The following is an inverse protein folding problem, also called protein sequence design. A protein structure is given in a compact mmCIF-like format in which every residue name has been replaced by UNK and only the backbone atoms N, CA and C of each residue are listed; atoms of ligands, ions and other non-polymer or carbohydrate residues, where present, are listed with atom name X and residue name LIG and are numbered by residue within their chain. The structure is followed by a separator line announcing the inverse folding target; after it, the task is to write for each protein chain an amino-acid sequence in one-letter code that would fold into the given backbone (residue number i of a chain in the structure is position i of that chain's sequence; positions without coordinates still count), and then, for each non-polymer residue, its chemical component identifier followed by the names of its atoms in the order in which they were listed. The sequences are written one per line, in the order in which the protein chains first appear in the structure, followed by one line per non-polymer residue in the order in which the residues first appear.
data_IF_170173412008
#
_entry.id   IF_170173412008
#
_cell.length_a   1.000
_cell.length_b   1.000
_cell.length_c   1.000
_cell.angle_alpha   90.00
_cell.angle_beta   90.00
_cell.angle_gamma   90.00
#
_symmetry.space_group_name_H-M   'P 1'
#
loop_
_entity.id
_entity.type
_entity.pdbx_description
1 polymer ?
#
# COMPACT_ATOMS: atom_id res chain seq x y z
N UNK A 1 -6.55 8.28 -23.60
CA UNK A 1 -6.02 8.43 -22.37
C UNK A 1 -6.07 7.34 -21.40
N UNK A 2 -5.29 7.52 -20.71
CA UNK A 2 -4.71 5.96 -19.82
C UNK A 2 -6.40 6.47 -18.83
N UNK A 3 -7.06 5.47 -18.62
CA UNK A 3 -8.47 5.51 -17.61
C UNK A 3 -7.76 5.76 -16.06
N UNK A 4 -8.13 6.75 -15.26
CA UNK A 4 -7.93 7.29 -14.13
C UNK A 4 -9.12 6.45 -13.25
N UNK A 5 -8.45 5.54 -12.25
CA UNK A 5 -9.36 4.95 -11.35
C UNK A 5 -9.06 5.72 -10.06
N UNK A 6 -10.44 5.71 -9.45
CA UNK A 6 -9.83 5.59 -7.92
C UNK A 6 -10.27 4.46 -7.01
N UNK A 7 -9.49 4.70 -6.20
CA UNK A 7 -9.23 3.32 -4.98
C UNK A 7 -9.43 4.17 -3.70
N UNK A 8 -10.37 3.78 -2.94
CA UNK A 8 -10.32 3.51 -1.68
C UNK A 8 -9.70 3.00 -0.32
N UNK A 9 -8.65 3.68 0.26
CA UNK A 9 -8.00 2.90 0.76
C UNK A 9 -8.62 2.86 2.28
N UNK A 10 -8.75 1.50 3.32
CA UNK A 10 -8.90 1.53 4.50
C UNK A 10 -8.44 0.92 5.18
N UNK A 11 -7.75 0.72 6.46
CA UNK A 11 -7.11 0.39 7.64
C UNK A 11 -7.77 -0.43 8.59
N UNK A 12 -6.89 -1.73 8.76
CA UNK A 12 -7.26 -2.47 9.82
C UNK A 12 -7.27 -2.25 11.47
N UNK A 13 -6.84 -0.92 11.47
CA UNK A 13 -7.14 0.06 12.54
C UNK A 13 -8.16 0.34 12.28
N UNK A 14 -9.24 0.34 11.29
CA UNK A 14 -10.31 0.61 12.36
C UNK A 14 -11.42 -0.53 12.57
N UNK A 15 -12.69 -0.39 13.24
CA UNK A 15 -13.33 -1.08 13.63
C UNK A 15 -13.77 -2.22 12.46
N UNK A 16 -14.18 -3.57 12.44
CA UNK A 16 -14.25 -4.60 11.37
C UNK A 16 -15.78 -4.03 10.59
N UNK A 17 -17.01 -3.45 11.23
CA UNK A 17 -18.15 -3.24 10.82
C UNK A 17 -17.97 -2.41 9.86
N UNK A 18 -17.22 -1.03 10.70
CA UNK A 18 -17.00 0.62 9.88
C UNK A 18 -16.37 0.23 9.08
N UNK A 19 -15.43 -0.97 8.12
CA UNK A 19 -14.60 -1.19 7.18
C UNK A 19 -15.73 -1.44 6.05
N UNK A 20 -17.06 -2.45 6.98
CA UNK A 20 -17.69 -3.29 5.61
C UNK A 20 -19.07 -2.20 5.23
N UNK A 21 -19.27 -1.56 5.92
CA UNK A 21 -20.07 -0.03 5.68
C UNK A 21 -19.68 0.35 4.66
N UNK A 22 -18.19 1.63 4.79
CA UNK A 22 -17.86 2.03 3.88
C UNK A 22 -17.35 0.96 2.52
N UNK A 23 -16.89 -0.16 2.69
CA UNK A 23 -16.91 -1.23 1.33
C UNK A 23 -18.12 -1.32 0.90
N UNK A 24 -19.24 -0.93 0.73
CA UNK A 24 -20.45 -0.83 0.11
C UNK A 24 -21.20 0.27 -0.10
N UNK A 25 -20.52 2.06 1.04
CA UNK A 25 -20.63 2.99 0.48
C UNK A 25 -19.50 3.16 -0.95
N UNK A 26 -18.72 2.89 -0.71
CA UNK A 26 -17.46 3.43 -1.79
C UNK A 26 -18.45 2.69 -3.44
N UNK A 27 -18.38 1.14 -3.28
CA UNK A 27 -19.24 0.74 -4.53
C UNK A 27 -20.38 2.00 -5.01
N UNK A 28 -21.30 2.38 -3.97
CA UNK A 28 -22.46 3.39 -4.14
C UNK A 28 -21.63 4.39 -4.66
N UNK A 29 -20.59 4.82 -4.13
CA UNK A 29 -20.26 6.09 -4.60
C UNK A 29 -19.91 5.91 -5.96
N UNK A 30 -19.26 4.64 -6.36
CA UNK A 30 -19.00 4.52 -7.77
C UNK A 30 -17.26 4.14 -7.82
N UNK A 31 -16.66 4.13 -6.59
CA UNK A 31 -15.20 4.09 -6.60
C UNK A 31 -14.63 2.87 -7.53
N UNK A 32 -13.54 2.71 -8.84
CA UNK A 32 -13.50 1.77 -9.03
C UNK A 32 -12.28 0.35 -8.11
N UNK A 33 -12.09 0.70 -6.95
CA UNK A 33 -11.25 0.02 -6.11
C UNK A 33 -11.60 0.51 -4.20
N UNK A 34 -11.46 -0.83 -3.96
CA UNK A 34 -10.93 -1.12 -2.33
C UNK A 34 -9.88 -1.70 -1.77
N UNK A 35 -9.44 -0.87 -1.19
CA UNK A 35 -7.75 -1.48 -0.53
C UNK A 35 -7.82 -1.90 0.99
N UNK A 36 -7.75 -3.00 1.69
CA UNK A 36 -7.85 -3.08 2.64
C UNK A 36 -6.18 -3.35 3.29
N UNK A 37 -5.37 -2.05 3.87
CA UNK A 37 -4.02 -2.77 4.44
C UNK A 37 -3.85 -3.38 5.61
N UNK A 38 -2.89 -3.98 5.68
CA UNK A 38 -3.05 -4.94 6.61
C UNK A 38 -1.34 -4.67 7.69
N UNK A 39 -1.73 -4.35 9.14
CA UNK A 39 -0.41 -4.15 9.62
C UNK A 39 -0.48 -5.14 10.92
N UNK A 40 0.48 -6.09 11.40
CA UNK A 40 0.93 -6.12 12.75
C UNK A 40 0.08 -6.20 13.96
N UNK A 41 -0.74 -6.80 14.81
CA UNK A 41 -1.42 -6.14 15.98
C UNK A 41 -2.84 -6.26 15.42
N UNK A 42 -2.95 -5.59 14.33
CA UNK A 42 -4.60 -5.31 13.86
C UNK A 42 -5.67 -6.12 13.28
N UNK A 43 -7.04 -5.85 12.44
CA UNK A 43 -7.68 -6.87 12.41
C UNK A 43 -6.85 -7.48 10.84
N UNK A 44 -7.12 -9.03 10.89
CA UNK A 44 -6.89 -9.96 9.44
C UNK A 44 -7.14 -9.28 8.22
N UNK A 45 -7.03 -8.74 7.51
CA UNK A 45 -7.08 -8.30 6.11
C UNK A 45 -7.81 -9.30 5.13
N UNK A 46 -7.26 -10.25 5.03
CA UNK A 46 -7.96 -11.28 4.20
C UNK A 46 -9.21 -11.59 4.97
N UNK A 47 -9.53 -11.52 5.73
CA UNK A 47 -10.92 -11.96 6.67
C UNK A 47 -11.96 -10.91 6.17
N UNK A 48 -11.69 -9.66 6.26
CA UNK A 48 -12.30 -8.48 5.77
C UNK A 48 -13.16 -8.73 4.09
N UNK A 49 -11.58 -8.74 3.04
CA UNK A 49 -11.52 -9.02 2.42
C UNK A 49 -12.30 -10.30 1.16
N UNK A 50 -12.96 -11.31 2.26
CA UNK A 50 -13.70 -11.99 1.71
C UNK A 50 -15.11 -12.00 2.35
N UNK A 51 -15.18 -10.94 3.75
CA UNK A 51 -16.84 -10.43 3.65
C UNK A 51 -17.12 -9.21 2.80
N UNK A 52 -16.13 -8.68 2.35
CA UNK A 52 -16.27 -7.71 1.27
C UNK A 52 -16.34 -8.21 -0.13
N UNK A 53 -15.84 -9.59 -0.71
CA UNK A 53 -15.87 -9.41 -1.82
C UNK A 53 -17.41 -10.29 -1.70
N UNK A 54 -17.48 -10.66 -0.61
CA UNK A 54 -19.02 -11.56 -0.83
C UNK A 54 -20.54 -10.18 -0.92
N UNK A 55 -20.43 -9.24 -0.10
CA UNK A 55 -21.14 -8.41 0.08
C UNK A 55 -21.16 -6.90 -1.13
N UNK A 56 -20.16 -6.94 -2.26
CA UNK A 56 -20.22 -6.10 -2.98
C UNK A 56 -19.95 -6.88 -4.79
N UNK A 57 -20.65 -6.53 -5.59
CA UNK A 57 -20.72 -6.62 -6.65
C UNK A 57 -20.13 -6.21 -7.86
N UNK A 58 -19.53 -4.89 -7.95
CA UNK A 58 -18.77 -4.74 -9.04
C UNK A 58 -17.34 -4.09 -8.42
N UNK A 59 -17.30 -3.32 -7.78
CA UNK A 59 -16.48 -2.84 -7.20
C UNK A 59 -14.87 -4.19 -7.08
N UNK A 60 -13.60 -3.39 -7.63
CA UNK A 60 -12.38 -4.40 -7.37
C UNK A 60 -12.00 -4.27 -6.12
N UNK A 61 -11.39 -5.32 -5.64
CA UNK A 61 -10.85 -5.31 -4.10
C UNK A 61 -9.76 -5.43 -4.53
N UNK A 62 -8.82 -5.18 -3.37
CA UNK A 62 -7.61 -5.33 -3.48
C UNK A 62 -7.03 -5.41 -2.06
N UNK A 63 -6.04 -6.11 -1.64
CA UNK A 63 -5.07 -5.78 -0.39
C UNK A 63 -3.86 -5.23 -0.71
N UNK A 64 -3.53 -4.21 0.36
CA UNK A 64 -2.52 -3.09 0.30
C UNK A 64 -1.96 -2.52 1.04
N UNK A 65 -1.14 -3.64 1.96
CA UNK A 65 -0.78 -5.04 1.14
C UNK A 65 -1.04 -6.35 2.58
N UNK A 66 -0.67 -6.97 1.63
CA UNK A 66 -0.16 -8.61 2.42
C UNK A 66 1.32 -8.59 2.74
N UNK A 67 2.12 -9.19 3.36
CA UNK A 67 3.21 -9.05 3.62
C UNK A 67 3.59 -10.62 3.38
N UNK A 68 4.89 -10.78 2.35
CA UNK A 68 5.61 -12.25 1.61
C UNK A 68 5.96 -12.68 2.95
N UNK A 69 6.35 -12.34 3.99
CA UNK A 69 6.98 -13.00 5.25
C UNK A 69 6.29 -13.44 6.00
N UNK A 70 5.50 -13.22 6.27
CA UNK A 70 4.87 -13.56 7.44
C UNK A 70 3.34 -14.90 6.56
N UNK A 71 3.29 -14.90 5.20
CA UNK A 71 2.57 -15.95 4.43
C UNK A 71 3.40 -16.04 3.26
N UNK A 72 3.56 -18.00 3.65
CA UNK A 72 4.26 -18.49 2.64
C UNK A 72 3.31 -18.85 1.21
N UNK A 73 4.18 -18.73 -0.08
CA UNK A 73 3.28 -18.58 -1.40
C UNK A 73 2.47 -19.17 -1.83
N UNK A 74 2.17 -20.45 -0.96
CA UNK A 74 1.89 -21.68 -1.32
C UNK A 74 -0.09 -21.08 -0.28
N UNK A 75 -0.04 -21.00 1.15
CA UNK A 75 -1.07 -20.23 1.71
C UNK A 75 -1.48 -18.61 0.84
N UNK A 76 -0.56 -18.14 0.27
CA UNK A 76 -1.03 -17.06 -0.22
C UNK A 76 -1.80 -17.08 -1.88
N UNK A 77 -1.21 -17.96 -2.39
CA UNK A 77 -1.92 -18.71 -3.46
C UNK A 77 -3.26 -19.26 -3.69
N UNK A 78 -3.34 -20.31 -1.58
CA UNK A 78 -4.81 -20.72 -1.48
C UNK A 78 -5.56 -19.78 -1.57
N UNK A 79 -5.39 -18.30 -0.34
CA UNK A 79 -6.13 -17.51 -0.14
C UNK A 79 -6.81 -16.52 -1.30
N UNK A 80 -5.74 -16.07 -2.01
CA UNK A 80 -6.14 -15.63 -2.92
C UNK A 80 -7.07 -16.16 -4.54
N UNK A 81 -6.60 -17.71 -4.72
CA UNK A 81 -7.36 -17.87 -5.29
C UNK A 81 -8.77 -18.58 -5.11
N UNK A 82 -9.07 -18.61 -3.36
CA UNK A 82 -10.43 -18.94 -2.96
C UNK A 82 -11.64 -17.11 -3.30
N UNK A 83 -10.20 -16.11 -2.78
CA UNK A 83 -10.86 -15.01 -3.00
C UNK A 83 -11.57 -14.76 -4.55
N UNK A 84 -11.09 -14.80 -5.40
CA UNK A 84 -10.91 -15.04 -7.03
C UNK A 84 -11.67 -15.96 -7.60
N UNK A 85 -12.40 -16.99 -6.82
CA UNK A 85 -13.68 -18.06 -6.96
C UNK A 85 -14.89 -16.99 -6.85
N UNK A 86 -14.86 -16.51 -5.71
CA UNK A 86 -15.87 -15.85 -5.13
C UNK A 86 -16.35 -14.33 -5.88
N UNK A 87 -15.18 -13.11 -6.01
CA UNK A 87 -14.93 -12.10 -6.36
C UNK A 87 -14.47 -12.55 -8.33
N UNK A 88 -14.66 -13.37 -8.62
CA UNK A 88 -13.68 -13.01 -10.10
C UNK A 88 -13.05 -12.07 -10.43
N UNK A 89 -13.47 -11.77 -11.11
CA UNK A 89 -11.91 -10.45 -11.68
C UNK A 89 -11.66 -9.09 -10.96
N UNK A 90 -12.70 -9.27 -9.99
CA UNK A 90 -12.49 -7.62 -9.01
C UNK A 90 -11.31 -7.94 -7.85
N UNK A 91 -10.66 -9.26 -8.02
CA UNK A 91 -9.51 -9.67 -6.86
C UNK A 91 -8.01 -9.27 -7.73
N UNK A 92 -7.61 -8.01 -6.55
CA UNK A 92 -6.05 -7.46 -7.03
C UNK A 92 -5.24 -8.00 -5.47
N UNK A 93 -4.24 -8.37 -6.15
CA UNK A 93 -3.17 -9.08 -4.69
C UNK A 93 -2.17 -7.62 -4.84
N UNK A 94 -2.13 -7.37 -3.96
CA UNK A 94 -0.90 -6.29 -3.42
C UNK A 94 0.02 -6.91 -2.09
N UNK A 95 0.85 -6.90 -2.43
CA UNK A 95 2.22 -7.93 -1.25
C UNK A 95 3.02 -6.75 -1.56
N UNK A 96 4.11 -7.23 -0.45
CA UNK A 96 4.92 -6.70 0.12
C UNK A 96 5.99 -6.65 1.50
N UNK A 97 7.08 -6.55 1.33
CA UNK A 97 8.18 -6.73 2.68
C UNK A 97 7.71 -6.36 4.19
N UNK A 98 6.95 -4.99 4.07
CA UNK A 98 6.58 -4.67 5.72
C UNK A 98 7.97 -3.71 5.75
N UNK A 99 7.92 -3.33 7.76
CA UNK A 99 8.73 -3.17 7.69
C UNK A 99 10.16 -3.53 8.33
N UNK A 100 11.21 -3.80 8.33
CA UNK A 100 11.98 -4.86 8.48
C UNK A 100 12.12 -4.66 10.16
N UNK A 101 12.59 -3.90 10.49
CA UNK A 101 12.27 -3.75 12.00
C UNK A 101 11.21 -4.79 13.07
N UNK A 102 9.93 -4.53 12.11
CA UNK A 102 8.73 -5.30 12.83
C UNK A 102 8.80 -6.80 12.27
N UNK A 103 9.54 -6.92 11.02
CA UNK A 103 9.12 -8.79 10.89
C UNK A 103 10.93 -9.31 11.29
N UNK A 104 11.55 -8.90 11.44
CA UNK A 104 13.21 -9.40 11.88
C UNK A 104 12.76 -9.30 13.15
N UNK A 105 13.37 -7.92 13.83
CA UNK A 105 12.85 -7.20 15.27
C UNK A 105 11.70 -8.13 16.01
N UNK A 106 10.24 -7.40 15.83
CA UNK A 106 9.07 -7.84 16.65
C UNK A 106 8.57 -9.02 16.12
N UNK A 107 8.63 -10.10 15.23
CA UNK A 107 7.90 -10.83 15.04
C UNK A 107 9.06 -12.16 14.71
N UNK A 108 10.37 -12.00 15.15
CA UNK A 108 11.45 -12.57 14.42
C UNK A 108 11.41 -13.77 13.53
N UNK A 109 10.88 -13.24 12.84
CA UNK A 109 10.95 -13.59 11.01
C UNK A 109 12.23 -13.47 10.29
N UNK A 110 13.02 -14.37 9.82
CA UNK A 110 14.11 -14.24 9.09
C UNK A 110 14.06 -13.54 7.91
N UNK A 111 14.64 -11.99 7.75
CA UNK A 111 14.28 -10.84 6.49
C UNK A 111 15.16 -11.59 5.38
N UNK A 112 16.61 -11.94 5.12
CA UNK A 112 17.11 -12.32 4.44
C UNK A 112 17.58 -11.01 3.35
N UNK A 113 17.34 -11.66 1.62
CA UNK A 113 17.92 -10.59 0.69
C UNK A 113 16.50 -10.17 0.11
N UNK A 114 15.92 -8.75 0.26
CA UNK A 114 14.41 -8.64 0.16
C UNK A 114 13.94 -8.22 -1.13
N UNK A 115 15.24 -8.05 -2.20
CA UNK A 115 15.07 -8.06 -3.57
C UNK A 115 14.85 -9.53 -3.92
N UNK A 116 16.05 -10.69 -3.69
CA UNK A 116 15.32 -12.31 -4.03
C UNK A 116 14.81 -12.38 -3.28
N UNK A 117 14.20 -12.55 -2.22
CA UNK A 117 12.75 -13.06 -1.71
C UNK A 117 11.51 -12.77 -2.48
N UNK A 118 11.41 -11.35 -2.73
CA UNK A 118 10.38 -10.78 -3.39
C UNK A 118 9.88 -11.46 -4.87
N UNK A 119 11.71 -11.87 -5.13
CA UNK A 119 11.51 -12.45 -6.49
C UNK A 119 11.18 -13.31 -6.96
N UNK A 120 11.70 -14.50 -5.87
CA UNK A 120 11.52 -15.66 -6.17
C UNK A 120 10.27 -15.98 -5.00
N UNK A 121 9.35 -15.35 -4.58
CA UNK A 121 7.88 -15.45 -4.31
C UNK A 121 6.93 -15.50 -5.22
N UNK A 122 7.54 -13.76 -6.05
CA UNK A 122 6.22 -13.77 -7.10
C UNK A 122 6.80 -14.99 -8.11
N UNK A 123 7.72 -15.29 -8.40
CA UNK A 123 7.87 -16.55 -9.16
C UNK A 123 7.27 -17.60 -8.76
N UNK A 124 6.98 -18.27 -7.66
CA UNK A 124 6.41 -19.00 -6.92
C UNK A 124 4.97 -19.66 -7.14
N UNK A 125 4.54 -18.37 -6.81
CA UNK A 125 3.11 -17.80 -6.38
C UNK A 125 2.55 -17.56 -7.66
N UNK A 126 3.34 -17.13 -9.11
CA UNK A 126 2.39 -16.77 -10.07
C UNK A 126 2.55 -18.07 -10.91
N UNK A 127 3.17 -19.39 -10.69
CA UNK A 127 3.05 -20.52 -10.89
C UNK A 127 1.98 -21.51 -10.50
N UNK A 128 1.86 -21.34 -8.59
CA UNK A 128 1.07 -22.09 -8.02
C UNK A 128 -0.35 -21.03 -8.99
N UNK A 129 -1.07 -20.04 -9.05
CA UNK A 129 -2.16 -19.63 -9.60
C UNK A 129 -2.25 -19.94 -10.69
N UNK A 130 -1.01 -20.34 -12.02
CA UNK A 130 -1.10 -21.11 -12.67
C UNK A 130 -1.81 -22.68 -13.06
N UNK A 131 -2.39 -23.27 -11.86
CA UNK A 131 -2.57 -24.37 -11.72
C UNK A 131 -1.33 -25.32 -11.75
N UNK A 132 -0.55 -24.90 -11.75
CA UNK A 132 1.13 -25.68 -11.61
C UNK A 132 1.66 -26.27 -10.58
N UNK A 133 1.76 -27.33 -10.78
CA UNK A 133 2.82 -27.89 -9.93
C UNK A 133 4.29 -27.53 -9.61
N UNK A 134 4.38 -27.32 -8.42
CA UNK A 134 5.93 -26.34 -8.22
C UNK A 134 6.95 -27.01 -7.25
N UNK A 135 8.05 -27.42 -7.83
CA UNK A 135 9.43 -27.64 -7.08
C UNK A 135 10.39 -26.59 -7.12
N UNK A 136 10.18 -25.98 -6.06
CA UNK A 136 11.31 -24.78 -6.28
C UNK A 136 12.58 -24.79 -5.20
N UNK A 137 13.42 -24.22 -5.51
CA UNK A 137 14.71 -24.89 -4.74
C UNK A 137 15.75 -23.01 -5.12
N UNK A 138 15.30 -22.10 -4.27
CA UNK A 138 15.67 -20.74 -4.65
C UNK A 138 16.57 -20.41 -3.69
N UNK A 139 17.31 -19.26 -3.24
CA UNK A 139 18.22 -19.11 -2.28
C UNK A 139 17.12 -18.29 -0.57
N UNK A 140 16.00 -18.03 -1.27
CA UNK A 140 15.09 -17.36 0.18
C UNK A 140 14.32 -18.49 0.23
N UNK A 141 13.37 -18.98 -0.85
CA UNK A 141 12.42 -20.03 -1.40
C UNK A 141 12.69 -20.84 -1.29
N UNK A 142 12.05 -22.25 -0.55
CA UNK A 142 12.01 -23.93 -1.14
C UNK A 142 10.43 -24.69 -0.95
N UNK A 143 10.67 -24.95 -2.36
CA UNK A 143 8.95 -25.55 -2.50
C UNK A 143 9.10 -26.69 -3.18
N UNK A 144 9.01 -27.74 -2.87
CA UNK A 144 8.81 -29.22 -3.35
C UNK A 144 7.11 -29.61 -3.52
N UNK A 145 6.97 -29.87 -5.08
CA UNK A 145 5.90 -30.77 -5.23
C UNK A 145 4.62 -29.48 -4.72
N UNK A 146 4.37 -28.64 -5.09
CA UNK A 146 3.15 -27.86 -3.93
C UNK A 146 2.44 -27.55 -5.39
N UNK A 147 0.97 -27.49 -5.20
CA UNK A 147 0.08 -27.46 -6.01
C UNK A 147 -1.44 -27.37 -5.35
N UNK A 148 -2.15 -26.44 -5.88
CA UNK A 148 -3.56 -26.08 -5.50
C UNK A 148 -4.49 -27.31 -6.32
N UNK A 149 -4.84 -27.76 -5.56
CA UNK A 149 -5.79 -29.03 -5.43
C UNK A 149 -6.98 -28.39 -6.41
N UNK A 150 -7.99 -27.08 -6.12
CA UNK A 150 -8.89 -27.02 -7.07
C UNK A 150 -8.50 -26.15 -8.05
N UNK A 151 -6.86 -25.92 -8.73
CA UNK A 151 -6.65 -25.26 -10.02
C UNK A 151 -6.16 -26.20 -11.29
N UNK A 152 -6.88 -25.89 -11.76
CA UNK A 152 -6.14 -26.82 -13.61
C UNK A 152 -5.23 -25.23 -14.12
N UNK A 153 -4.66 -26.24 -14.57
CA UNK A 153 -3.84 -25.20 -15.31
C UNK A 153 -4.89 -24.75 -16.79
N UNK A 154 -6.11 -25.12 -17.00
CA UNK A 154 -7.30 -24.15 -17.90
C UNK A 154 -8.09 -23.66 -17.32
N UNK A 155 -7.73 -23.60 -15.84
CA UNK A 155 -8.53 -22.67 -15.02
C UNK A 155 -8.16 -20.69 -15.06
N UNK A 156 -8.91 -20.25 -16.09
CA UNK A 156 -8.15 -19.12 -15.87
C UNK A 156 -8.22 -17.96 -15.24
N UNK A 157 -7.65 -18.12 -14.09
CA UNK A 157 -7.95 -17.08 -12.48
C UNK A 157 -6.87 -15.86 -13.23
N UNK A 158 -7.38 -14.88 -13.27
CA UNK A 158 -6.90 -13.83 -13.50
C UNK A 158 -6.31 -12.57 -12.30
N UNK A 159 -5.72 -12.97 -11.37
CA UNK A 159 -5.04 -11.78 -10.66
C UNK A 159 -4.33 -11.19 -11.07
N UNK A 160 -4.22 -9.61 -10.85
CA UNK A 160 -3.04 -9.11 -11.11
C UNK A 160 -2.62 -8.83 -9.26
N UNK A 161 -1.03 -8.71 -9.65
CA UNK A 161 -0.60 -9.03 -8.19
C UNK A 161 0.66 -7.53 -8.67
N UNK A 162 0.55 -6.72 -7.58
CA UNK A 162 1.36 -5.72 -7.46
C UNK A 162 2.07 -6.15 -6.24
N UNK A 163 3.30 -5.18 -7.03
CA UNK A 163 4.39 -5.24 -5.52
C UNK A 163 4.49 -3.85 -4.92
N UNK A 164 4.42 -3.68 -3.40
CA UNK A 164 4.49 -2.66 -3.11
C UNK A 164 6.10 -2.14 -3.05
N UNK A 165 6.74 -0.88 -3.61
CA UNK A 165 8.64 -0.50 -3.68
C UNK A 165 8.38 0.97 -3.40
N UNK A 166 9.51 1.24 -3.36
CA UNK A 166 9.91 2.64 -3.26
C UNK A 166 10.98 2.94 -3.53
N UNK A 167 12.41 1.73 -3.61
CA UNK A 167 13.12 2.16 -4.00
C UNK A 167 13.72 1.77 -5.58
N UNK A 168 14.58 2.13 -6.28
CA UNK A 168 14.63 2.24 -7.78
C UNK A 168 14.78 0.43 -8.18
N UNK A 169 15.16 -0.65 -7.17
CA UNK A 169 15.59 -1.86 -7.36
C UNK A 169 14.20 -2.79 -7.17
N UNK A 170 13.69 -2.63 -6.41
CA UNK A 170 12.27 -2.81 -6.24
C UNK A 170 11.27 -2.81 -7.35
N UNK A 171 11.10 -1.38 -7.61
CA UNK A 171 10.45 -1.01 -8.85
C UNK A 171 10.82 -1.42 -10.09
N UNK A 172 12.14 -1.79 -10.25
CA UNK A 172 12.37 -2.51 -11.53
C UNK A 172 11.93 -4.28 -11.11
N UNK A 173 12.04 -4.62 -10.33
CA UNK A 173 11.80 -6.20 -9.61
C UNK A 173 10.33 -5.98 -10.09
N UNK A 174 9.20 -4.81 -9.51
CA UNK A 174 7.89 -4.81 -9.46
C UNK A 174 7.22 -5.11 -11.50
N UNK A 175 8.44 -4.31 -12.11
CA UNK A 175 7.92 -3.80 -13.63
C UNK A 175 8.24 -5.65 -14.04
N UNK A 176 9.17 -6.60 -13.97
CA UNK A 176 9.97 -7.62 -14.81
C UNK A 176 8.65 -8.56 -13.88
N UNK A 177 8.04 -8.60 -13.18
CA UNK A 177 7.38 -9.95 -11.98
C UNK A 177 6.66 -9.71 -11.74
N UNK A 178 6.05 -8.33 -11.24
CA UNK A 178 4.53 -7.93 -10.75
C UNK A 178 3.40 -7.45 -12.25
N UNK A 179 2.10 -7.66 -12.06
CA UNK A 179 1.37 -7.00 -12.56
C UNK A 179 1.22 -4.77 -12.69
N UNK A 180 2.32 -4.78 -11.74
CA UNK A 180 2.50 -3.38 -11.13
C UNK A 180 3.19 -3.12 -10.07
N UNK A 181 2.58 -1.90 -9.70
CA UNK A 181 3.48 -1.34 -8.28
C UNK A 181 2.43 -0.71 -7.47
N UNK A 182 2.44 -0.58 -6.36
CA UNK A 182 1.91 0.28 -5.04
C UNK A 182 3.16 1.12 -4.92
N UNK A 183 2.75 2.23 -4.91
CA UNK A 183 3.68 3.27 -4.17
C UNK A 183 3.34 3.29 -2.85
N UNK A 184 4.47 3.88 -1.70
CA UNK A 184 4.32 4.07 -0.31
C UNK A 184 3.08 5.05 0.11
N UNK A 185 2.34 4.96 1.06
CA UNK A 185 1.54 5.67 1.77
C UNK A 185 2.42 7.01 1.99
N UNK A 186 1.96 7.91 1.34
CA UNK A 186 2.78 9.31 1.40
C UNK A 186 3.62 9.62 0.19
N UNK A 187 3.34 8.95 -0.75
CA UNK A 187 4.06 9.36 -1.97
C UNK A 187 3.89 11.05 -2.59
N UNK A 188 5.12 11.52 -2.57
CA UNK A 188 5.32 12.43 -3.19
C UNK A 188 4.89 12.43 -4.42
N UNK A 189 4.29 13.64 -5.54
CA UNK A 189 4.37 13.62 -6.60
C UNK A 189 5.86 12.80 -7.55
N UNK A 190 6.95 13.95 -7.15
CA UNK A 190 8.43 13.84 -7.16
C UNK A 190 8.45 12.12 -7.68
N UNK A 191 8.13 11.67 -6.39
CA UNK A 191 8.62 9.93 -5.96
C UNK A 191 7.49 9.26 -6.85
N UNK A 192 6.31 9.69 -7.60
CA UNK A 192 5.64 8.79 -8.69
C UNK A 192 6.35 9.16 -9.68
N UNK A 193 6.60 10.24 -10.17
CA UNK A 193 7.62 10.31 -11.56
C UNK A 193 9.02 9.83 -11.77
N UNK A 194 9.51 9.62 -10.40
CA UNK A 194 11.07 8.84 -10.58
C UNK A 194 10.47 7.48 -10.78
N UNK A 195 9.21 7.06 -9.91
CA UNK A 195 8.65 5.61 -9.83
C UNK A 195 8.52 5.06 -11.27
N UNK A 196 7.64 5.98 -12.07
CA UNK A 196 7.38 5.91 -13.24
C UNK A 196 8.25 5.83 -14.48
N UNK A 197 9.42 6.33 -14.49
CA UNK A 197 10.29 6.91 -15.13
C UNK A 197 11.08 4.89 -15.11
N UNK A 198 11.35 4.78 -13.80
CA UNK A 198 11.97 3.25 -13.38
C UNK A 198 11.38 2.19 -14.09
N UNK A 199 10.19 2.00 -13.41
CA UNK A 199 9.22 1.22 -13.66
C UNK A 199 8.65 1.01 -15.23
N UNK A 200 8.97 2.24 -16.76
CA UNK A 200 8.55 2.09 -17.86
C UNK A 200 9.97 1.17 -18.16
N UNK A 201 10.95 1.52 -18.03
CA UNK A 201 12.26 1.23 -18.09
C UNK A 201 12.07 -0.44 -18.47
N UNK A 202 11.71 -0.77 -17.32
CA UNK A 202 11.93 -2.83 -17.51
C UNK A 202 10.21 -3.55 -17.68
N UNK A 203 9.81 -2.56 -17.67
CA UNK A 203 8.16 -2.86 -18.00
C UNK A 203 8.23 -3.32 -20.17
N UNK A 204 7.89 -4.65 -19.87
CA UNK A 204 8.47 -5.12 -21.60
C UNK A 204 6.79 -5.94 -21.82
N UNK A 205 5.74 -5.58 -21.23
CA UNK A 205 3.98 -6.40 -21.81
C UNK A 205 3.67 -5.31 -22.34
N UNK A 206 2.63 -6.29 -23.17
CA UNK A 206 2.01 -5.23 -23.86
C UNK A 206 0.69 -4.39 -23.41
N UNK A 207 0.40 -5.41 -21.71
CA UNK A 207 -0.33 -4.19 -21.28
C UNK A 207 -0.15 -2.80 -20.78
N UNK A 208 -0.86 -2.15 -20.44
CA UNK A 208 -1.05 -1.11 -19.69
C UNK A 208 -0.45 -1.42 -17.58
N UNK A 209 0.53 -1.03 -17.38
CA UNK A 209 0.64 -1.36 -15.92
C UNK A 209 -0.27 -0.86 -15.23
N UNK A 210 -0.40 -1.31 -13.78
CA UNK A 210 -1.33 -0.64 -12.83
C UNK A 210 -0.13 0.14 -11.70
N UNK A 211 0.20 1.44 -11.44
CA UNK A 211 1.11 2.17 -11.19
C UNK A 211 -0.38 2.61 -10.16
N UNK A 212 -0.51 2.56 -8.64
CA UNK A 212 -1.05 2.80 -7.53
C UNK A 212 -0.50 3.67 -6.46
N UNK A 213 -1.32 4.67 -5.95
CA UNK A 213 -0.57 5.50 -4.60
C UNK A 213 -1.47 5.40 -4.00
N UNK A 214 -0.93 5.41 -2.52
CA UNK A 214 -1.56 5.61 -1.44
C UNK A 214 -1.45 7.04 -0.91
N UNK A 215 -2.81 8.00 -0.99
CA UNK A 215 -2.89 9.20 -0.52
C UNK A 215 -3.44 9.23 0.51
N UNK A 216 -2.99 10.04 1.07
CA UNK A 216 -3.24 10.43 2.96
C UNK A 216 -4.00 11.66 2.26
N UNK A 217 -5.17 11.76 3.07
CA UNK A 217 -6.24 12.72 2.42
C UNK A 217 -6.92 13.38 3.31
N UNK A 218 -7.00 14.44 3.42
CA UNK A 218 -6.93 15.06 5.10
C UNK A 218 -8.05 16.86 4.59
N UNK A 219 -9.51 16.37 3.82
CA UNK A 219 -10.11 17.86 3.70
C UNK A 219 -10.55 18.48 4.88
N UNK A 220 -10.22 19.57 4.51
CA UNK A 220 -10.56 21.26 5.58
C UNK A 220 -10.63 22.41 5.04
N UNK A 221 -11.18 23.04 5.29
CA UNK A 221 -11.50 24.39 4.62
C UNK A 221 -10.43 25.79 5.09
N UNK A 222 -9.50 25.10 6.48
CA UNK A 222 -8.65 26.15 6.69
C UNK A 222 -7.42 25.03 6.86
N UNK A 223 -6.66 25.29 5.43
CA UNK A 223 -5.27 24.65 4.71
C UNK A 223 -4.53 24.81 6.01
N UNK A 224 -4.17 25.39 6.65
CA UNK A 224 -3.10 25.67 7.87
C UNK A 224 -3.69 24.51 8.71
N UNK A 225 -4.69 24.46 9.17
CA UNK A 225 -5.32 23.07 10.15
C UNK A 225 -5.23 21.97 9.57
N UNK A 226 -5.51 22.12 8.57
CA UNK A 226 -5.54 20.72 7.49
C UNK A 226 -3.98 20.12 7.57
N UNK A 227 -2.95 21.04 7.56
CA UNK A 227 -1.48 20.70 7.33
C UNK A 227 -1.38 20.08 9.01
N UNK A 228 -1.69 20.95 9.73
CA UNK A 228 -1.63 20.61 11.15
C UNK A 228 -2.02 19.73 11.76
N UNK A 229 -2.80 19.24 11.61
CA UNK A 229 -3.66 17.78 11.92
C UNK A 229 -2.54 16.67 11.44
N UNK A 230 -2.00 17.05 9.87
CA UNK A 230 -1.30 15.44 9.89
C UNK A 230 0.20 15.62 10.25
N UNK A 231 0.56 16.66 10.57
CA UNK A 231 2.15 16.62 11.22
C UNK A 231 2.62 16.16 11.56
N UNK A 232 1.96 15.45 12.74
CA UNK A 232 2.29 14.14 13.70
C UNK A 232 2.26 12.81 12.87
N UNK A 233 1.53 12.66 12.01
CA UNK A 233 1.28 11.19 10.93
C UNK A 233 2.53 11.04 10.14
N UNK A 234 2.90 12.72 9.73
CA UNK A 234 4.35 12.44 8.72
C UNK A 234 5.33 12.32 9.35
N UNK A 235 5.43 12.90 10.38
CA UNK A 235 6.53 12.43 11.52
C UNK A 235 6.74 11.91 12.02
N UNK A 236 5.92 10.67 12.23
CA UNK A 236 6.07 9.65 12.45
C UNK A 236 6.38 8.33 11.19
N UNK A 237 5.47 8.64 9.90
CA UNK A 237 6.21 7.58 8.79
C UNK A 237 7.69 8.20 8.72
N UNK A 238 8.53 9.72 9.08
CA UNK A 238 9.51 9.87 8.20
C UNK A 238 10.56 9.78 9.49
N UNK A 239 9.93 9.35 11.28
CA UNK A 239 10.68 8.68 11.54
C UNK A 239 11.08 7.63 11.49
N UNK A 240 10.75 6.31 10.67
CA UNK A 240 10.69 4.92 10.77
C UNK A 240 11.83 4.52 10.22
N UNK A 241 13.33 3.79 10.72
CA UNK A 241 14.16 3.69 10.12
C UNK A 241 14.37 3.59 8.90
N UNK A 242 15.44 3.68 8.17
CA UNK A 242 15.05 3.19 6.74
C UNK A 242 13.96 3.85 5.43
N UNK A 243 13.04 4.07 6.24
CA UNK A 243 11.87 4.56 5.78
C UNK A 243 12.12 6.37 5.70
N UNK A 244 12.14 6.73 6.27
CA UNK A 244 12.46 8.11 6.47
C UNK A 244 13.42 8.62 5.35
N UNK A 245 14.70 8.06 5.35
CA UNK A 245 15.80 8.01 4.68
C UNK A 245 15.47 8.06 2.94
N UNK A 246 14.75 7.46 2.89
CA UNK A 246 13.62 6.76 1.34
C UNK A 246 13.17 7.80 1.09
N UNK A 247 12.20 7.80 1.94
CA UNK A 247 11.11 9.52 1.87
C UNK A 247 11.71 10.19 1.30
N UNK A 248 12.94 11.23 2.17
CA UNK A 248 13.59 12.07 1.97
C UNK A 248 14.46 12.25 0.54
N UNK A 249 15.02 11.32 -0.24
CA UNK A 249 15.88 10.98 -1.21
C UNK A 249 15.01 11.31 -1.99
N UNK A 250 13.85 10.29 -2.52
CA UNK A 250 12.77 10.29 -3.84
C UNK A 250 11.60 11.51 -3.78
N UNK A 251 11.64 12.29 -3.01
CA UNK A 251 10.85 13.52 -2.61
C UNK A 251 11.63 14.77 -3.09
N UNK A 252 12.72 14.50 -3.01
CA UNK A 252 13.59 15.62 -3.00
C UNK A 252 13.82 16.72 -1.88
N UNK A 253 13.27 15.97 -0.64
CA UNK A 253 13.34 16.91 0.99
C UNK A 253 14.53 17.10 1.50
N UNK A 254 14.92 18.11 1.95
CA UNK A 254 16.32 17.77 2.83
C UNK A 254 16.18 18.47 4.14
N UNK A 255 14.93 19.04 4.51
CA UNK A 255 14.61 20.55 5.31
C UNK A 255 14.04 19.27 6.89
N UNK A 256 14.51 18.23 6.70
CA UNK A 256 14.17 17.23 8.04
C UNK A 256 15.04 16.65 8.74
N UNK A 257 15.08 16.67 10.11
CA UNK A 257 15.94 16.31 11.01
C UNK A 257 15.49 14.88 11.43
N UNK A 258 15.53 13.88 10.82
CA UNK A 258 15.27 12.84 11.12
C UNK A 258 15.69 12.33 12.38
N UNK A 259 16.79 12.51 12.68
CA UNK A 259 17.52 12.47 14.08
C UNK A 259 16.77 12.79 15.13
N UNK A 260 16.39 14.12 15.40
CA UNK A 260 15.37 14.53 16.33
C UNK A 260 13.54 14.19 15.86
N UNK A 261 13.15 13.67 14.72
CA UNK A 261 12.40 12.97 14.90
C UNK A 261 12.47 11.20 15.84
N UNK A 262 13.17 10.69 15.40
CA UNK A 262 13.42 9.16 16.10
C UNK A 262 13.55 9.24 17.11
N UNK A 263 14.28 10.74 17.82
CA UNK A 263 14.06 10.65 19.56
C UNK A 263 12.81 11.06 20.47
N UNK A 264 11.70 11.96 19.64
CA UNK A 264 10.70 12.18 19.65
C UNK A 264 9.36 11.14 19.80
N UNK A 265 9.76 10.02 18.69
CA UNK A 265 9.02 8.97 18.74
C UNK A 265 9.75 7.41 19.20
N UNK A 266 10.52 7.83 19.60
CA UNK A 266 11.10 7.13 21.44
C UNK A 266 12.09 5.99 20.39
N UNK A 267 12.33 5.85 19.14
CA UNK A 267 12.81 4.88 18.48
C UNK A 267 14.64 4.31 19.05
N UNK A 268 14.90 4.79 20.04
CA UNK A 268 16.25 4.40 20.58
C UNK A 268 15.35 3.67 21.89
N UNK A 269 14.14 3.41 22.17
CA UNK A 269 14.08 2.57 22.92
C UNK A 269 13.74 0.81 22.83
N UNK A 270 14.35 -0.03 23.23
CA UNK A 270 14.52 -1.75 22.54
C UNK A 270 12.92 -1.97 22.65
N UNK A 271 11.37 -1.79 23.30
CA UNK A 271 10.54 -2.21 23.10
C UNK A 271 9.51 -1.07 22.23
N UNK A 272 8.34 -1.51 21.98
CA UNK A 272 6.75 -0.39 21.54
C UNK A 272 6.88 -0.92 20.21
N UNK A 273 5.65 -1.35 19.83
CA UNK A 273 5.76 -1.37 18.60
C UNK A 273 5.41 -0.01 17.66
N UNK A 274 5.11 -0.07 16.66
CA UNK A 274 4.72 1.23 15.39
C UNK A 274 4.00 2.47 16.52
N UNK A 275 2.74 1.75 16.90
CA UNK A 275 1.51 2.20 17.38
C UNK A 275 1.91 3.05 18.97
N UNK A 276 2.52 1.53 19.53
CA UNK A 276 3.09 2.54 20.78
C UNK A 276 4.11 4.28 20.93
N UNK A 277 4.92 3.44 19.33
CA UNK A 277 6.06 4.29 19.06
C UNK A 277 4.84 6.41 18.81
N UNK A 278 4.07 5.93 18.07
CA UNK A 278 3.34 7.07 17.53
C UNK A 278 2.38 7.32 18.84
N UNK A 279 1.98 7.19 19.78
CA UNK A 279 0.89 7.05 20.90
C UNK A 279 1.88 7.94 21.63
N UNK A 280 3.02 7.56 22.14
CA UNK A 280 3.97 7.87 23.08
C UNK A 280 4.38 9.29 22.61
N UNK A 281 4.83 9.57 21.31
CA UNK A 281 4.64 10.71 20.96
C UNK A 281 4.06 11.95 20.92
N UNK A 282 4.28 13.43 21.82
CA UNK A 282 3.29 14.47 21.79
C UNK A 282 3.31 15.28 20.49
N UNK A 283 2.40 16.05 20.00
CA UNK A 283 2.04 16.08 18.89
C UNK A 283 3.08 17.81 19.15
N UNK A 284 3.16 18.77 20.39
CA UNK A 284 3.85 19.52 20.64
C UNK A 284 4.96 19.43 20.41
N UNK A 285 5.86 18.33 20.42
CA UNK A 285 7.33 18.03 20.17
C UNK A 285 7.70 17.74 18.88
N UNK A 286 6.56 17.52 18.17
CA UNK A 286 6.91 17.13 16.56
C UNK A 286 6.35 18.22 15.54
N UNK A 287 5.26 19.26 15.76
CA UNK A 287 5.36 20.21 15.18
C UNK A 287 6.11 20.96 14.41
N UNK A 288 6.91 21.51 14.92
CA UNK A 288 7.95 22.01 14.92
C UNK A 288 9.21 21.64 14.17
N UNK A 289 9.17 20.19 14.10
CA UNK A 289 10.21 19.15 13.50
C UNK A 289 9.74 18.87 12.17
N UNK A 290 8.47 19.48 11.75
CA UNK A 290 8.16 18.56 10.24
C UNK A 290 7.30 19.66 9.61
N UNK A 291 8.28 20.56 8.89
CA UNK A 291 7.37 21.73 8.00
C UNK A 291 5.77 21.66 7.47
N UNK A 292 5.98 22.76 7.05
CA UNK A 292 4.31 22.13 6.31
C UNK A 292 4.34 22.44 4.46
N UNK A 293 5.71 22.50 4.27
CA UNK A 293 5.72 22.36 2.63
C UNK A 293 5.90 21.12 3.03
N UNK A 294 6.63 19.95 3.69
CA UNK A 294 7.03 18.22 4.09
C UNK A 294 5.41 18.25 4.04
N UNK A 295 4.67 18.48 4.86
CA UNK A 295 3.14 18.11 4.80
C UNK A 295 2.27 17.82 3.87
N UNK A 296 2.53 19.38 3.05
CA UNK A 296 1.75 19.22 1.94
C UNK A 296 2.13 18.24 1.01
N UNK A 297 3.69 18.15 0.49
CA UNK A 297 4.56 17.49 -0.64
C UNK A 297 3.54 15.72 -0.42
N UNK A 298 3.95 15.60 0.90
CA UNK A 298 3.49 13.83 1.35
C UNK A 298 2.11 13.56 1.32
N UNK A 299 1.36 14.60 1.41
CA UNK A 299 -0.18 14.82 1.58
C UNK A 299 -1.36 15.25 0.66
N UNK A 300 -2.72 15.42 1.00
CA UNK A 300 -3.13 15.57 0.05
C UNK A 300 -4.83 16.67 1.31
N UNK A 301 -3.96 17.60 1.63
CA UNK A 301 -4.85 18.87 2.61
C UNK A 301 -5.53 19.73 2.00
N UNK A 302 -6.01 20.20 2.79
CA UNK A 302 -6.55 21.64 2.36
C UNK A 302 -8.46 21.00 1.68
N UNK A 303 -8.85 22.33 0.98
CA UNK A 303 -10.35 22.25 0.49
C UNK A 303 -10.92 21.16 -0.36
N UNK A 304 -12.12 20.47 -0.93
CA UNK A 304 -12.39 19.47 -1.93
C UNK A 304 -11.78 19.74 -3.25
N UNK A 305 -11.88 21.29 -3.79
CA UNK A 305 -11.49 21.76 -4.71
C UNK A 305 -9.69 21.52 -4.83
N UNK A 306 -8.84 21.99 -3.76
CA UNK A 306 -7.45 21.61 -3.51
C UNK A 306 -7.42 20.32 -3.53
N UNK A 307 -7.84 19.57 -2.88
CA UNK A 307 -7.73 18.23 -3.22
C UNK A 307 -7.48 17.17 -4.34
N UNK A 308 -8.94 17.69 -4.94
CA UNK A 308 -9.31 17.30 -6.23
C UNK A 308 -8.29 17.81 -7.31
N UNK A 309 -7.62 18.72 -7.40
CA UNK A 309 -6.74 19.60 -8.33
C UNK A 309 -5.17 18.78 -7.98
N UNK A 310 -5.14 18.36 -6.48
CA UNK A 310 -3.73 17.77 -5.99
C UNK A 310 -3.86 16.24 -6.73
N UNK A 311 -5.01 15.61 -6.34
CA UNK A 311 -4.98 14.10 -6.74
C UNK A 311 -4.87 14.23 -8.53
N UNK A 312 -5.27 15.09 -9.21
CA UNK A 312 -5.37 14.79 -10.34
C UNK A 312 -3.87 15.13 -10.99
N UNK A 313 -3.10 15.82 -9.94
CA UNK A 313 -0.98 15.85 -10.78
C UNK A 313 -0.58 14.51 -10.71
N UNK A 314 -1.43 13.53 -9.67
CA UNK A 314 -0.67 12.19 -9.93
C UNK A 314 -1.27 11.47 -11.16
N UNK A 315 -2.29 11.88 -11.03
CA UNK A 315 -2.71 10.92 -12.87
C UNK A 315 -1.76 11.56 -13.81
N UNK A 316 -1.76 13.08 -13.73
CA UNK A 316 -0.85 13.27 -14.43
C UNK A 316 0.79 13.22 -14.73
N UNK A 317 1.35 12.73 -13.44
CA UNK A 317 2.30 12.13 -13.02
C UNK A 317 2.50 10.60 -13.70
N UNK A 318 1.33 10.36 -14.36
CA UNK A 318 1.23 8.58 -14.71
C UNK A 318 0.77 7.81 -13.81
N UNK A 319 0.46 7.66 -12.37
CA UNK A 319 -0.82 7.71 -11.66
C UNK A 319 -1.79 6.77 -12.67
N UNK A 320 -1.65 5.43 -12.45
CA UNK A 320 -2.98 4.67 -12.87
C UNK A 320 -4.28 4.32 -11.87
N UNK A 321 -4.18 4.03 -10.51
CA UNK A 321 -4.81 4.35 -9.64
C UNK A 321 -4.51 5.27 -8.20
N UNK A 322 -5.38 6.19 -7.85
CA UNK A 322 -5.32 7.05 -6.70
C UNK A 322 -6.06 6.49 -5.83
N UNK A 323 -4.98 6.14 -4.88
CA UNK A 323 -6.14 5.57 -3.36
C UNK A 323 -6.33 6.40 -2.40
N UNK A 324 -7.19 6.90 -2.42
CA UNK A 324 -7.87 8.01 -1.15
C UNK A 324 -7.87 7.14 -0.08
N UNK A 325 -6.85 7.47 1.20
CA UNK A 325 -7.47 7.46 2.11
C UNK A 325 -7.09 8.30 3.38
N UNK A 326 -8.78 8.22 3.84
CA UNK A 326 -9.53 8.79 4.34
C UNK A 326 -9.15 9.70 5.93
N UNK A 327 -8.18 10.53 6.10
CA UNK A 327 -7.34 11.00 7.72
C UNK A 327 -8.57 11.52 8.73
N UNK A 328 -9.66 11.94 8.26
CA UNK A 328 -10.58 12.46 8.93
C UNK A 328 -11.82 12.24 8.77
N UNK A 329 -13.03 12.64 9.03
CA UNK A 329 -14.26 12.16 9.37
C UNK A 329 -15.10 13.15 8.39
N UNK A 330 -14.75 14.28 7.96
CA UNK A 330 -14.64 15.35 6.89
C UNK A 330 -14.19 14.86 5.68
N UNK A 331 -13.28 13.90 5.56
CA UNK A 331 -12.52 13.13 4.08
C UNK A 331 -13.65 12.23 3.79
N UNK A 332 -14.13 11.19 5.02
CA UNK A 332 -15.36 10.79 4.75
C UNK A 332 -16.48 10.89 4.13
N UNK A 333 -16.96 11.78 4.66
CA UNK A 333 -18.13 12.91 4.03
C UNK A 333 -18.08 13.36 2.81
N UNK A 334 -16.74 13.85 2.33
CA UNK A 334 -16.39 14.38 1.05
C UNK A 334 -16.44 13.15 0.21
N UNK A 335 -16.24 12.08 0.11
CA UNK A 335 -15.49 11.26 -0.83
C UNK A 335 -16.42 11.15 -2.27
N UNK A 336 -17.21 11.15 -2.19
CA UNK A 336 -18.24 11.72 -3.30
C UNK A 336 -18.21 12.76 -4.06
N UNK A 337 -17.96 13.75 -3.70
CA UNK A 337 -17.12 14.99 -4.01
C UNK A 337 -15.33 15.46 -4.73
N UNK A 338 -14.82 14.15 -3.98
CA UNK A 338 -13.65 14.14 -3.93
C UNK A 338 -13.11 13.07 -5.87
N UNK A 339 -14.32 12.38 -6.00
CA UNK A 339 -14.31 11.11 -7.18
C UNK A 339 -15.29 12.27 -8.36
N UNK A 340 -16.07 12.66 -8.52
CA UNK A 340 -16.66 13.40 -9.15
C UNK A 340 -15.81 14.42 -10.20
#
# INVERSE_FOLDING_TARGET
MVKKNFGLGLTTAMEANQIIDLAKRAEQLGFDSLWISEDPYDRHSLALTSIITYITQKIKIATGILNVYTMNPVYMAMAVATLAEIGKERIVLGIGRGVRSLIEGDLHIPYGSPITYAKEYLITLKRLLAGKRVSYIGKEIKLSNSKLHFLSTNTKINIPILLAAMGPKMISLAAQYADGVILNSCTSIEHAIFARKIFYKKWKRKSEPIIACSLWTNVNDDFETALMQMKKRVGFLLSIPGFGEAFLKYSNLTDVDLSKLRKVFLWDKPYGDPLWHFEHAKNKDVIDLVPNDVVDKLTICGSIKRCKQKINRYFDAGVTVAIINPMNAKTIDALNELIK
#
